data_IF_608607669540
#
_entry.id   IF_608607669540
#
_cell.length_a   1.000
_cell.length_b   1.000
_cell.length_c   1.000
_cell.angle_alpha   90.00
_cell.angle_beta   90.00
_cell.angle_gamma   90.00
#
_symmetry.space_group_name_H-M   'P 1'
#
loop_
_entity.id
_entity.type
_entity.pdbx_description
1 polymer ?
#
# COMPACT_ATOMS: atom_id res chain seq x y z
N UNK A 1 17.38 0.94 -10.59
CA UNK A 1 16.57 0.17 -9.68
C UNK A 1 15.60 -0.91 -10.40
N UNK A 2 15.91 -2.20 -11.12
CA UNK A 2 15.35 -3.11 -11.64
C UNK A 2 14.05 -4.00 -10.92
N UNK A 3 13.09 -4.75 -11.66
CA UNK A 3 12.24 -5.63 -10.67
C UNK A 3 12.93 -6.64 -10.05
N UNK A 4 12.40 -7.04 -8.77
CA UNK A 4 13.15 -7.60 -7.81
C UNK A 4 14.19 -7.26 -6.96
N UNK A 5 14.80 -6.33 -7.31
CA UNK A 5 15.33 -5.94 -5.92
C UNK A 5 15.09 -5.11 -4.36
N UNK A 6 13.90 -5.86 -4.13
CA UNK A 6 13.23 -5.74 -2.48
C UNK A 6 12.65 -4.70 -2.27
N UNK A 7 12.91 -3.98 -3.19
CA UNK A 7 12.08 -2.13 -3.20
C UNK A 7 10.97 -2.30 -2.46
N UNK A 8 9.76 -3.08 -2.21
CA UNK A 8 8.37 -3.11 -1.32
C UNK A 8 8.89 -3.30 -0.11
N UNK A 9 10.16 -4.47 -0.01
CA UNK A 9 10.16 -4.88 1.26
C UNK A 9 11.55 -4.03 2.11
N UNK A 10 11.71 -3.50 1.46
CA UNK A 10 12.82 -2.50 2.38
C UNK A 10 11.87 -1.19 2.50
N UNK A 11 10.71 -0.79 1.91
CA UNK A 11 9.68 0.29 1.87
C UNK A 11 8.94 -0.40 3.41
N UNK A 12 8.16 -1.65 3.20
CA UNK A 12 7.80 -2.29 4.24
C UNK A 12 8.35 -1.94 5.84
N UNK A 13 9.80 -2.48 5.56
CA UNK A 13 9.82 -2.60 6.75
C UNK A 13 10.70 -1.13 7.12
N UNK A 14 11.16 -0.36 6.50
CA UNK A 14 11.49 0.93 6.81
C UNK A 14 9.86 1.70 7.20
N UNK A 15 8.75 1.62 7.19
CA UNK A 15 7.65 2.06 7.70
C UNK A 15 6.94 1.66 8.96
N UNK A 16 7.37 0.24 8.74
CA UNK A 16 7.38 -0.79 10.39
C UNK A 16 8.68 -0.20 11.24
N UNK A 17 9.85 0.30 11.08
CA UNK A 17 10.59 0.88 11.62
C UNK A 17 10.34 2.27 12.31
N UNK A 18 9.77 3.01 11.28
CA UNK A 18 9.14 4.45 12.01
C UNK A 18 7.40 4.01 13.20
N UNK A 19 7.03 3.25 12.57
CA UNK A 19 5.71 2.96 13.31
C UNK A 19 5.93 2.00 14.73
N UNK A 20 7.32 1.28 14.82
CA UNK A 20 7.77 1.18 15.88
C UNK A 20 8.43 2.14 17.20
N UNK A 21 8.99 3.36 16.68
CA UNK A 21 9.38 4.39 17.01
C UNK A 21 8.20 5.28 17.45
N UNK A 22 6.95 4.90 17.42
CA UNK A 22 5.99 5.14 17.84
C UNK A 22 5.61 7.00 16.84
N UNK A 23 6.11 6.38 15.59
CA UNK A 23 4.98 7.64 14.46
C UNK A 23 4.46 6.91 13.83
N UNK A 24 2.92 7.84 14.16
CA UNK A 24 2.19 7.16 13.23
C UNK A 24 2.58 7.64 11.42
N UNK A 25 2.59 6.07 11.23
CA UNK A 25 3.06 5.60 9.71
C UNK A 25 2.00 5.52 9.10
N UNK A 26 1.87 5.76 7.56
CA UNK A 26 0.99 5.18 6.30
C UNK A 26 2.51 4.33 5.30
N UNK A 27 2.06 3.18 5.28
CA UNK A 27 2.92 2.84 3.65
C UNK A 27 2.02 2.41 2.80
N UNK A 28 1.97 3.68 1.26
CA UNK A 28 0.91 3.72 0.28
C UNK A 28 1.65 2.68 -0.93
N UNK A 29 0.97 1.66 -1.85
CA UNK A 29 1.77 1.12 -2.58
C UNK A 29 0.96 1.73 -3.38
N UNK A 30 1.96 2.64 -4.52
CA UNK A 30 2.05 3.81 -5.82
C UNK A 30 2.60 2.95 -6.91
N UNK A 31 3.09 1.62 -7.10
CA UNK A 31 3.46 0.84 -7.78
C UNK A 31 2.31 0.16 -8.51
N UNK A 32 1.86 0.84 -10.00
CA UNK A 32 0.56 0.45 -10.55
C UNK A 32 0.70 -0.27 -11.68
N UNK A 33 2.20 -1.17 -11.58
CA UNK A 33 2.63 -2.46 -12.42
C UNK A 33 2.39 -3.36 -11.72
N UNK A 34 3.31 -3.67 -10.63
CA UNK A 34 3.39 -4.55 -10.10
C UNK A 34 3.29 -4.53 -8.86
N UNK A 35 1.97 -3.98 -7.97
CA UNK A 35 1.81 -3.80 -6.76
C UNK A 35 2.22 -5.56 -5.49
N UNK A 36 2.62 -5.08 -4.44
CA UNK A 36 3.10 -5.89 -3.63
C UNK A 36 2.94 -6.11 -1.98
N UNK A 37 2.45 -4.27 -1.86
CA UNK A 37 2.37 -4.54 -0.29
C UNK A 37 1.32 -4.69 0.14
N UNK A 38 0.35 -5.47 -0.40
CA UNK A 38 -1.04 -5.94 -0.30
C UNK A 38 -0.80 -7.74 0.15
N UNK A 39 0.18 -8.18 -0.81
CA UNK A 39 0.62 -9.30 -0.47
C UNK A 39 1.32 -9.82 0.53
N UNK A 40 2.34 -8.90 1.01
CA UNK A 40 3.26 -8.60 2.08
C UNK A 40 1.91 -8.70 3.45
N UNK A 41 1.37 -8.11 3.09
CA UNK A 41 -0.01 -7.78 4.93
C UNK A 41 -1.05 -8.86 4.61
N UNK A 42 -0.81 -9.39 3.60
CA UNK A 42 -2.24 -10.65 3.25
C UNK A 42 -3.28 -10.22 3.73
N UNK A 43 -3.35 -8.98 2.47
CA UNK A 43 -4.62 -8.36 2.53
C UNK A 43 -5.22 -7.99 1.09
N UNK A 44 -6.42 -7.48 0.80
CA UNK A 44 -7.13 -7.38 -0.18
C UNK A 44 -6.02 -6.17 -1.13
N UNK A 45 -6.23 -6.66 -2.32
CA UNK A 45 -5.22 -5.05 -2.93
C UNK A 45 -6.51 -3.96 -3.28
N UNK A 46 -7.57 -4.14 -3.55
CA UNK A 46 -8.93 -3.29 -3.48
C UNK A 46 -9.79 -3.39 -2.44
N UNK A 47 -10.74 -2.16 -2.10
CA UNK A 47 -10.20 -0.77 -2.89
C UNK A 47 -8.88 -0.36 -2.40
N UNK A 48 -7.96 0.48 -3.05
CA UNK A 48 -7.14 1.34 -2.73
C UNK A 48 -7.31 2.56 -3.16
N UNK A 49 -5.95 3.57 -3.29
CA UNK A 49 -5.68 4.66 -3.56
C UNK A 49 -6.30 5.10 -5.03
N UNK A 50 -6.22 4.28 -6.03
CA UNK A 50 -6.27 4.58 -7.46
C UNK A 50 -8.19 4.47 -7.27
N UNK A 51 -8.33 3.45 -6.69
CA UNK A 51 -10.01 3.76 -6.32
C UNK A 51 -11.02 4.73 -5.64
N UNK A 52 -9.79 5.56 -4.79
CA UNK A 52 -10.18 6.47 -4.02
C UNK A 52 -10.11 8.14 -4.91
N UNK A 53 -9.02 8.15 -6.03
CA UNK A 53 -8.40 8.96 -6.73
C UNK A 53 -9.14 9.35 -7.74
N UNK A 54 -10.30 7.67 -8.06
CA UNK A 54 -11.35 8.18 -9.33
C UNK A 54 -13.00 8.33 -8.47
N UNK A 55 -12.85 8.74 -7.34
CA UNK A 55 -14.21 8.63 -6.73
C UNK A 55 -14.90 7.20 -6.51
N UNK A 56 -14.37 6.36 -6.46
CA UNK A 56 -14.97 5.17 -6.08
C UNK A 56 -15.33 4.33 -5.10
N UNK A 57 -13.93 5.41 -3.93
CA UNK A 57 -14.11 4.79 -2.59
C UNK A 57 -13.60 5.90 -1.74
N UNK A 58 -13.89 6.05 -0.57
CA UNK A 58 -13.97 6.75 0.33
C UNK A 58 -12.58 6.42 0.88
N UNK A 59 -11.62 7.36 1.76
CA UNK A 59 -10.41 7.52 2.47
C UNK A 59 -10.57 6.20 3.58
N UNK A 60 -12.05 6.20 4.09
CA UNK A 60 -11.98 4.94 5.38
C UNK A 60 -12.24 3.92 5.07
N UNK A 61 -12.89 3.58 3.38
CA UNK A 61 -12.60 2.34 2.86
C UNK A 61 -11.19 1.93 2.61
N UNK A 62 -10.06 3.32 1.96
CA UNK A 62 -9.38 2.38 1.80
C UNK A 62 -7.58 2.43 2.73
N UNK A 63 -7.85 3.01 3.64
CA UNK A 63 -6.96 3.21 4.96
C UNK A 63 -7.41 1.96 5.56
N UNK A 64 -6.36 0.98 6.00
CA UNK A 64 -6.04 -0.36 6.52
C UNK A 64 -5.26 -0.26 7.56
N UNK A 65 -5.54 -0.74 8.50
CA UNK A 65 -4.70 -0.96 10.05
C UNK A 65 -3.77 -1.96 9.94
N UNK A 66 -2.70 -2.36 10.24
CA UNK A 66 -1.56 -3.43 9.98
C UNK A 66 -1.87 -3.63 11.47
N UNK A 67 -1.34 -5.04 11.69
CA UNK A 67 -0.84 -5.83 12.85
C UNK A 67 -0.16 -5.03 13.51
N UNK A 68 0.61 -4.18 12.99
CA UNK A 68 1.80 -3.13 13.54
C UNK A 68 1.07 -2.09 13.72
N UNK A 69 1.04 -2.03 15.34
CA UNK A 69 0.53 -0.74 16.08
C UNK A 69 1.54 0.76 15.39
N UNK A 70 0.60 1.82 14.88
CA UNK A 70 1.29 2.92 14.49
C UNK A 70 1.64 2.86 12.79
N UNK A 71 1.05 1.98 12.13
CA UNK A 71 1.36 1.55 10.73
C UNK A 71 -0.25 0.79 10.19
N UNK A 72 -0.63 2.28 9.48
CA UNK A 72 -1.48 1.68 8.62
C UNK A 72 -0.93 1.61 6.87
N UNK A 73 -2.22 0.88 6.15
CA UNK A 73 -1.68 0.49 4.65
C UNK A 73 -2.31 1.27 3.79
N UNK A 74 -2.13 2.03 2.44
CA UNK A 74 -3.06 2.32 2.00
C UNK A 74 -2.92 1.13 0.35
N UNK A 75 -3.65 0.31 0.03
CA UNK A 75 -2.86 -0.52 -1.56
C UNK A 75 -2.82 0.24 -2.93
N UNK A 76 -2.55 -0.24 -4.04
CA UNK A 76 -2.71 0.27 -4.58
C UNK A 76 -4.19 0.43 -5.69
N UNK A 77 -5.55 -0.24 -5.44
CA UNK A 77 -6.31 -0.35 -5.84
C UNK A 77 -6.55 -1.33 -7.07
N UNK A 78 -7.92 -0.52 -7.52
CA UNK A 78 -8.20 -1.18 -9.31
C UNK A 78 -6.58 -0.97 -9.78
N UNK A 79 -5.96 -1.74 -10.89
CA UNK A 79 -5.00 -1.25 -11.26
C UNK A 79 -5.73 -1.65 -12.91
N UNK A 80 -6.37 -0.24 -13.52
CA UNK A 80 -6.88 -0.53 -14.94
C UNK A 80 -5.86 -0.10 -15.76
N UNK A 81 -5.70 -1.15 -16.56
CA UNK A 81 -4.95 -1.44 -17.84
C UNK A 81 -5.65 -1.42 -18.75
N UNK A 82 -5.65 0.27 -19.31
CA UNK A 82 -5.70 0.66 -20.52
C UNK A 82 -4.66 0.45 -21.49
N UNK A 83 -4.74 -0.87 -22.25
CA UNK A 83 -4.37 -0.78 -23.56
C UNK A 83 -4.27 0.81 -24.22
N UNK A 84 -3.92 2.01 -24.10
CA UNK A 84 -3.57 3.21 -25.28
C UNK A 84 -2.32 2.60 -26.44
#
# INVERSE_FOLDING_TARGET
MGPGEGKSTIAVNLAGSFALANKRTVILDCDLRKPRVHSIFNEKRFPGFTDYFIGRASFEEIERKTIVENLSMITAGTIHSQSL
#
